data_IF_146107985084
#
_entry.id   IF_146107985084
#
_cell.length_a   1.000
_cell.length_b   1.000
_cell.length_c   1.000
_cell.angle_alpha   90.00
_cell.angle_beta   90.00
_cell.angle_gamma   90.00
#
_symmetry.space_group_name_H-M   'P 1'
#
loop_
_entity.id
_entity.type
_entity.pdbx_description
1 polymer ?
#
# COMPACT_ATOMS: atom_id res chain seq x y z
N UNK A 1 -4.24 -58.01 30.80
CA UNK A 1 -3.49 -57.72 29.72
C UNK A 1 -3.61 -56.03 30.65
N UNK A 2 -2.36 -55.25 30.42
CA UNK A 2 -2.04 -54.30 31.34
C UNK A 2 -2.05 -53.02 30.23
N UNK A 3 -2.75 -51.86 30.52
CA UNK A 3 -2.75 -50.80 29.62
C UNK A 3 -1.68 -49.82 28.93
N UNK A 4 -0.47 -50.29 29.37
CA UNK A 4 0.91 -49.69 29.22
C UNK A 4 1.64 -50.21 28.53
N UNK A 5 1.12 -51.05 28.26
CA UNK A 5 1.65 -52.40 26.57
C UNK A 5 1.46 -52.02 25.53
N UNK A 6 -0.20 -51.62 25.47
CA UNK A 6 -1.04 -51.19 24.50
C UNK A 6 -0.47 -49.99 24.00
N UNK A 7 -0.09 -49.04 24.62
CA UNK A 7 0.64 -47.57 24.29
C UNK A 7 2.19 -47.84 24.11
N UNK A 8 2.98 -48.60 24.05
CA UNK A 8 4.06 -48.61 23.59
C UNK A 8 4.38 -49.40 22.15
N UNK A 9 2.93 -50.04 22.32
CA UNK A 9 2.83 -50.77 20.85
C UNK A 9 1.98 -49.74 19.70
N UNK A 10 1.76 -48.54 19.75
CA UNK A 10 1.28 -47.72 19.08
C UNK A 10 2.04 -46.64 18.71
N UNK A 11 3.42 -46.53 19.29
CA UNK A 11 4.46 -45.78 19.22
C UNK A 11 5.72 -45.89 18.15
N UNK A 12 5.32 -47.29 17.61
CA UNK A 12 6.42 -47.35 16.55
C UNK A 12 6.04 -48.23 15.24
N UNK A 13 5.26 -47.54 14.87
CA UNK A 13 4.63 -47.77 13.50
C UNK A 13 4.06 -47.07 12.90
N UNK A 14 4.39 -44.99 13.21
CA UNK A 14 4.19 -44.28 12.52
C UNK A 14 5.35 -43.15 11.69
N UNK A 15 6.88 -43.98 12.27
CA UNK A 15 7.66 -43.59 11.33
C UNK A 15 7.90 -44.22 10.25
N UNK A 16 6.92 -44.16 9.13
CA UNK A 16 7.02 -44.44 7.57
C UNK A 16 6.79 -43.82 6.74
N UNK A 17 7.27 -43.14 6.19
CA UNK A 17 6.94 -42.78 4.88
C UNK A 17 5.99 -41.64 4.40
N UNK A 18 6.29 -40.18 4.95
CA UNK A 18 6.19 -39.23 4.12
C UNK A 18 6.92 -38.53 3.01
N UNK A 19 8.10 -39.46 2.47
CA UNK A 19 8.63 -38.87 1.46
C UNK A 19 7.22 -38.24 0.15
N UNK A 20 6.91 -37.46 0.35
CA UNK A 20 6.37 -36.59 -0.32
C UNK A 20 7.50 -36.53 -1.14
N UNK A 21 7.54 -37.35 -2.52
CA UNK A 21 8.09 -36.89 -3.84
C UNK A 21 7.70 -35.44 -4.31
N UNK A 22 8.55 -34.49 -3.98
CA UNK A 22 8.32 -33.55 -4.91
C UNK A 22 8.64 -33.95 -6.19
N UNK A 23 7.73 -34.48 -6.79
CA UNK A 23 8.00 -34.20 -8.64
C UNK A 23 8.19 -32.98 -8.82
N UNK A 24 9.56 -32.91 -8.82
CA UNK A 24 10.48 -31.94 -9.73
C UNK A 24 9.67 -32.04 -11.58
N UNK A 25 8.93 -32.08 -11.76
CA UNK A 25 7.63 -32.09 -12.52
C UNK A 25 7.74 -30.47 -13.03
N UNK A 26 8.79 -29.47 -13.98
CA UNK A 26 7.74 -28.40 -14.09
C UNK A 26 6.28 -28.11 -14.11
N UNK A 27 5.99 -27.46 -13.14
CA UNK A 27 4.45 -27.37 -13.15
C UNK A 27 4.34 -27.05 -14.80
N UNK A 28 3.60 -27.57 -15.44
CA UNK A 28 3.14 -27.47 -17.12
C UNK A 28 2.77 -25.79 -17.18
N UNK A 29 3.05 -25.17 -17.38
CA UNK A 29 2.84 -23.63 -17.78
C UNK A 29 0.95 -23.75 -18.15
N UNK A 30 0.41 -24.04 -17.23
CA UNK A 30 -1.04 -23.41 -17.70
C UNK A 30 -0.97 -22.72 -18.42
N UNK A 31 -1.39 -23.07 -19.52
CA UNK A 31 -1.67 -21.42 -20.71
C UNK A 31 -3.08 -21.11 -19.96
N UNK A 32 -3.17 -19.95 -19.48
CA UNK A 32 -4.30 -19.27 -19.07
C UNK A 32 -4.68 -18.61 -20.31
N UNK A 33 -5.72 -19.50 -20.12
CA UNK A 33 -7.28 -19.00 -20.98
C UNK A 33 -8.01 -17.70 -20.95
N UNK A 34 -8.53 -17.30 -21.80
CA UNK A 34 -9.08 -15.82 -21.54
C UNK A 34 -10.18 -16.30 -19.66
N UNK A 35 -10.29 -17.44 -20.00
CA UNK A 35 -11.85 -17.42 -18.51
C UNK A 35 -10.46 -17.86 -17.30
N UNK A 36 -9.53 -17.62 -17.29
CA UNK A 36 -8.11 -17.83 -16.25
C UNK A 36 -8.18 -16.62 -15.83
N UNK A 37 -8.19 -15.58 -16.65
CA UNK A 37 -7.53 -14.45 -15.93
C UNK A 37 -8.46 -13.57 -15.46
N UNK A 38 -7.75 -13.02 -14.20
CA UNK A 38 -8.13 -12.12 -13.01
C UNK A 38 -8.64 -10.83 -13.72
N UNK A 39 -10.26 -10.35 -14.20
CA UNK A 39 -10.71 -9.24 -13.89
C UNK A 39 -10.47 -7.89 -12.90
N UNK A 40 -9.60 -6.88 -13.22
CA UNK A 40 -9.17 -6.38 -12.32
C UNK A 40 -9.92 -4.48 -12.34
N UNK A 41 -10.19 -4.02 -11.39
CA UNK A 41 -10.38 -2.43 -11.81
C UNK A 41 -10.08 -1.77 -11.07
N UNK A 42 -9.75 -0.47 -11.21
CA UNK A 42 -8.66 0.74 -10.55
C UNK A 42 -9.87 1.33 -9.96
N UNK A 43 -9.46 2.28 -9.18
CA UNK A 43 -10.60 3.06 -8.10
C UNK A 43 -9.04 4.26 -7.97
N UNK A 44 -9.62 5.27 -8.25
CA UNK A 44 -8.98 6.66 -8.63
C UNK A 44 -7.89 6.08 -9.22
N UNK A 45 -7.73 6.82 -10.12
CA UNK A 45 -6.44 6.94 -11.58
C UNK A 45 -5.32 8.10 -11.17
N UNK A 46 -5.15 8.53 -10.33
CA UNK A 46 -3.73 9.60 -9.94
C UNK A 46 -2.54 9.13 -10.52
N UNK A 47 -1.57 9.89 -10.05
CA UNK A 47 -0.05 9.83 -10.43
C UNK A 47 0.15 9.17 -9.85
N UNK A 48 0.03 8.21 -8.75
CA UNK A 48 0.60 6.72 -8.00
C UNK A 48 -0.24 5.48 -8.87
N UNK A 49 -1.35 5.58 -10.16
CA UNK A 49 -1.97 4.83 -10.37
C UNK A 49 -1.33 4.58 -12.08
N UNK A 50 -0.77 5.39 -12.23
CA UNK A 50 -0.01 4.96 -13.46
C UNK A 50 1.38 4.10 -13.30
N UNK A 51 1.92 4.27 -12.10
CA UNK A 51 2.92 3.08 -12.12
C UNK A 51 2.18 1.89 -11.50
N UNK A 52 1.43 1.63 -10.46
CA UNK A 52 0.60 0.25 -10.38
C UNK A 52 -0.05 -0.02 -11.01
N UNK A 53 -0.92 0.60 -11.67
CA UNK A 53 -1.40 -0.06 -13.16
C UNK A 53 -0.14 -0.67 -14.21
N UNK A 54 0.80 0.90 -14.48
CA UNK A 54 1.50 0.46 -15.37
C UNK A 54 2.49 -0.82 -15.28
N UNK A 55 2.59 -1.46 -14.11
CA UNK A 55 3.37 -2.49 -13.88
C UNK A 55 2.48 -3.60 -14.00
N UNK A 56 0.83 -3.60 -13.23
CA UNK A 56 0.05 -4.56 -13.36
C UNK A 56 -0.23 -5.07 -14.24
N UNK A 57 -0.82 -3.92 -15.58
CA UNK A 57 -1.22 -4.58 -17.00
C UNK A 57 -0.10 -5.64 -17.84
N UNK A 58 1.09 -5.41 -17.57
CA UNK A 58 2.27 -6.20 -18.04
C UNK A 58 1.83 -7.85 -17.62
N UNK A 59 1.18 -8.08 -16.61
CA UNK A 59 0.89 -9.67 -16.38
C UNK A 59 -0.21 -10.24 -17.56
N UNK A 60 0.07 -11.16 -17.96
CA UNK A 60 -1.15 -11.72 -18.84
C UNK A 60 -1.77 -12.55 -18.14
N UNK A 61 -2.14 -12.49 -16.37
CA UNK A 61 -2.87 -13.43 -15.78
C UNK A 61 -3.97 -12.60 -15.06
N UNK A 62 -3.96 -11.46 -15.41
CA UNK A 62 -4.97 -9.99 -15.32
C UNK A 62 -5.27 -9.34 -17.14
N UNK A 63 -6.75 -8.64 -16.06
CA UNK A 63 -7.29 -7.78 -17.16
C UNK A 63 -7.82 -6.90 -16.41
N UNK A 64 -7.11 -5.17 -17.12
CA UNK A 64 -7.80 -4.43 -16.56
C UNK A 64 -9.20 -3.97 -17.24
N UNK A 65 -10.16 -4.00 -16.50
CA UNK A 65 -11.76 -3.76 -17.24
C UNK A 65 -12.85 -2.96 -16.80
N UNK A 66 -12.00 -2.26 -16.05
CA UNK A 66 -12.70 -1.17 -15.39
C UNK A 66 -12.42 0.07 -14.66
N UNK A 67 -12.41 1.48 -14.93
CA UNK A 67 -11.82 2.52 -13.93
C UNK A 67 -13.02 3.41 -13.45
N UNK A 68 -12.92 3.68 -12.25
CA UNK A 68 -13.67 4.56 -11.47
C UNK A 68 -12.29 5.88 -11.29
N UNK A 69 -12.76 7.19 -10.93
CA UNK A 69 -12.77 8.01 -10.46
C UNK A 69 -13.21 9.35 -10.17
N UNK A 70 -13.46 10.09 -9.35
CA UNK A 70 -14.78 10.88 -8.99
C UNK A 70 -14.36 12.22 -9.76
N UNK A 71 -13.23 12.50 -10.37
CA UNK A 71 -12.70 13.52 -11.67
C UNK A 71 -13.30 12.71 -13.04
N UNK A 72 -13.85 12.64 -13.39
CA UNK A 72 -14.56 12.28 -14.64
C UNK A 72 -13.93 12.26 -15.62
N UNK A 73 -12.36 13.02 -15.78
CA UNK A 73 -11.47 13.24 -16.77
C UNK A 73 -10.39 12.66 -16.46
N UNK A 74 -10.03 11.82 -15.30
CA UNK A 74 -8.81 11.05 -15.02
C UNK A 74 -9.43 9.49 -15.27
N UNK A 75 -11.39 9.69 -14.88
CA UNK A 75 -11.32 8.36 -15.38
C UNK A 75 -11.10 7.93 -16.83
N UNK A 76 -11.53 8.72 -17.56
CA UNK A 76 -11.44 8.72 -19.13
C UNK A 76 -9.92 8.26 -19.13
N UNK A 77 -8.83 9.48 -19.01
CA UNK A 77 -7.88 9.19 -19.36
C UNK A 77 -7.12 7.56 -18.36
N UNK A 78 -7.86 7.37 -17.45
CA UNK A 78 -7.25 5.85 -17.10
C UNK A 78 -8.16 4.84 -18.21
N UNK A 79 -9.03 4.94 -18.70
CA UNK A 79 -9.89 4.21 -19.66
C UNK A 79 -8.66 4.38 -20.92
N UNK A 80 -8.05 5.21 -21.47
CA UNK A 80 -7.53 5.07 -22.54
C UNK A 80 -6.03 4.80 -22.38
N UNK A 81 -5.45 4.91 -21.07
CA UNK A 81 -4.00 4.33 -20.79
C UNK A 81 -4.09 2.87 -20.95
N UNK A 82 -5.38 2.44 -20.48
CA UNK A 82 -5.26 0.99 -20.47
C UNK A 82 -5.95 0.42 -22.49
N UNK A 83 -6.52 1.35 -22.73
CA UNK A 83 -7.05 0.75 -24.28
C UNK A 83 -5.94 0.51 -24.93
N UNK A 84 -5.06 1.55 -25.38
CA UNK A 84 -3.88 2.01 -25.74
C UNK A 84 -2.95 0.86 -25.47
N UNK A 85 -2.59 0.85 -24.32
CA UNK A 85 -1.85 -0.34 -24.00
C UNK A 85 -2.19 -1.91 -24.77
N UNK A 86 -3.58 -2.15 -24.47
CA UNK A 86 -4.12 -3.39 -25.43
C UNK A 86 -4.15 -3.54 -26.16
N UNK A 87 -4.46 -1.77 -26.97
CA UNK A 87 -4.34 -2.11 -28.31
C UNK A 87 -2.77 -2.25 -29.34
N UNK A 88 -2.05 -1.51 -28.40
CA UNK A 88 -0.21 -1.93 -28.95
C UNK A 88 0.09 -3.34 -28.67
N UNK A 89 -0.40 -3.91 -27.06
CA UNK A 89 0.14 -5.35 -27.05
C UNK A 89 -0.70 -6.08 -27.98
N UNK A 90 -1.83 -6.13 -28.40
CA UNK A 90 -2.67 -6.85 -29.31
C UNK A 90 -2.73 -6.68 -30.94
N UNK A 91 -2.45 -6.03 -31.34
CA UNK A 91 -2.29 -5.06 -33.03
C UNK A 91 -4.03 -5.23 -32.50
N UNK A 92 -4.93 -4.79 -32.14
CA UNK A 92 -6.31 -5.12 -32.15
C UNK A 92 -6.91 -3.75 -31.14
N UNK A 93 -7.49 -2.61 -32.51
CA UNK A 93 -8.28 -1.50 -32.07
C UNK A 93 -9.08 -1.92 -31.40
N UNK A 94 -9.72 -1.35 -30.37
CA UNK A 94 -10.96 -2.05 -29.66
C UNK A 94 -10.97 -3.61 -28.57
N UNK A 95 -9.61 -3.87 -28.51
CA UNK A 95 -9.79 -5.38 -28.03
C UNK A 95 -10.47 -5.59 -26.55
N UNK A 96 -10.24 -4.31 -25.99
CA UNK A 96 -11.12 -4.63 -24.78
C UNK A 96 -11.81 -3.22 -24.92
N UNK A 97 -13.25 -3.01 -24.05
CA UNK A 97 -13.85 -1.62 -24.22
C UNK A 97 -13.93 -1.75 -22.22
N UNK A 98 -13.16 -1.12 -21.85
CA UNK A 98 -12.96 -0.43 -20.30
C UNK A 98 -14.02 0.04 -20.11
N UNK A 99 -14.96 0.15 -19.09
CA UNK A 99 -15.72 0.75 -18.30
C UNK A 99 -15.00 1.99 -17.26
N UNK A 100 -16.06 2.76 -17.69
CA UNK A 100 -16.01 4.28 -16.81
C UNK A 100 -16.85 4.40 -15.91
N UNK A 101 -16.77 5.21 -14.56
CA UNK A 101 -17.31 5.23 -13.77
C UNK A 101 -17.07 6.27 -13.02
N UNK A 102 -17.61 7.33 -12.43
CA UNK A 102 -17.64 8.29 -11.88
C UNK A 102 -18.01 7.83 -10.32
N UNK A 103 -18.50 7.06 -10.18
CA UNK A 103 -18.91 6.36 -8.54
C UNK A 103 -18.00 4.78 -8.90
N UNK A 104 -17.20 4.51 -7.59
CA UNK A 104 -16.55 3.34 -7.89
C UNK A 104 -17.30 2.10 -6.83
N UNK A 105 -18.75 2.74 -6.33
CA UNK A 105 -19.41 2.11 -5.61
C UNK A 105 -20.58 1.45 -6.75
N UNK A 106 -21.06 1.79 -7.75
CA UNK A 106 -21.59 0.86 -9.29
C UNK A 106 -20.61 -0.24 -9.48
N UNK A 107 -19.35 0.46 -9.69
CA UNK A 107 -18.22 -0.34 -10.36
C UNK A 107 -18.34 -1.53 -9.24
N UNK A 108 -18.16 -1.55 -8.30
CA UNK A 108 -18.17 -2.91 -7.32
C UNK A 108 -19.22 -3.05 -7.35
N UNK A 109 -20.51 -3.19 -7.77
CA UNK A 109 -21.35 -4.39 -8.48
C UNK A 109 -21.42 -4.96 -9.36
N UNK A 110 -20.62 -4.77 -9.90
CA UNK A 110 -20.46 -5.28 -11.70
C UNK A 110 -19.62 -6.77 -11.03
N UNK A 111 -20.00 -7.88 -11.18
CA UNK A 111 -19.65 -9.33 -10.88
C UNK A 111 -19.10 -9.86 -11.59
N UNK A 112 -18.38 -9.26 -13.15
CA UNK A 112 -17.46 -9.57 -13.43
C UNK A 112 -15.71 -9.00 -13.00
N UNK A 113 -16.14 -8.54 -12.40
CA UNK A 113 -14.45 -7.89 -11.49
C UNK A 113 -14.29 -8.67 -10.51
N UNK A 114 -13.18 -9.49 -10.49
CA UNK A 114 -12.79 -10.69 -9.69
C UNK A 114 -12.17 -9.56 -8.25
N UNK A 115 -11.07 -8.76 -8.69
CA UNK A 115 -10.10 -7.77 -7.99
C UNK A 115 -10.34 -6.29 -8.09
N UNK A 116 -9.70 -5.17 -6.97
CA UNK A 116 -9.62 -4.17 -7.51
C UNK A 116 -8.17 -3.69 -6.58
N UNK A 117 -7.94 -2.34 -7.41
CA UNK A 117 -6.65 -1.97 -7.12
C UNK A 117 -7.06 -0.31 -6.60
N UNK A 118 -6.96 -0.13 -5.58
CA UNK A 118 -7.09 0.81 -4.82
C UNK A 118 -5.65 2.48 -4.88
N UNK A 119 -5.98 3.40 -5.27
CA UNK A 119 -4.90 4.52 -5.64
C UNK A 119 -5.57 5.80 -4.96
N UNK A 120 -6.50 6.12 -4.18
CA UNK A 120 -6.92 6.86 -3.66
C UNK A 120 -6.04 7.90 -2.84
N UNK A 121 -6.70 8.93 -2.28
CA UNK A 121 -6.25 10.08 -1.18
C UNK A 121 -6.41 8.90 0.21
N UNK A 122 -5.83 8.79 0.94
CA UNK A 122 -5.02 8.26 2.46
C UNK A 122 -6.70 7.90 3.24
N UNK A 123 -7.75 9.11 3.02
CA UNK A 123 -8.79 8.75 4.11
C UNK A 123 -9.82 8.29 3.04
N UNK A 124 -9.27 7.64 1.91
CA UNK A 124 -10.71 6.97 1.30
C UNK A 124 -9.89 5.84 0.98
N UNK A 125 -9.02 5.34 1.71
CA UNK A 125 -8.13 3.84 1.73
C UNK A 125 -9.16 3.05 2.02
N UNK A 126 -9.77 3.15 3.03
CA UNK A 126 -10.21 2.14 4.54
C UNK A 126 -11.74 1.65 3.80
N UNK A 127 -12.34 2.54 3.15
CA UNK A 127 -14.24 2.26 2.84
C UNK A 127 -14.14 1.64 1.22
N UNK A 128 -13.63 1.83 0.49
CA UNK A 128 -13.54 1.78 -0.58
C UNK A 128 -13.10 -0.08 -0.70
N UNK A 129 -11.98 -0.33 0.36
CA UNK A 129 -11.15 -1.61 0.42
C UNK A 129 -12.06 -2.73 1.37
N UNK A 130 -13.13 -2.01 2.18
CA UNK A 130 -14.15 -3.16 2.93
C UNK A 130 -15.12 -3.08 1.93
N UNK A 131 -15.68 -2.07 1.45
CA UNK A 131 -17.23 -2.17 0.71
C UNK A 131 -16.84 -2.89 -0.54
N UNK A 132 -15.55 -3.36 -1.19
CA UNK A 132 -14.90 -4.19 -1.87
C UNK A 132 -14.83 -5.66 -1.60
N UNK A 133 -14.36 -5.81 -0.30
CA UNK A 133 -13.86 -7.15 0.60
C UNK A 133 -15.84 -7.37 0.73
N UNK A 134 -16.60 -6.51 1.29
CA UNK A 134 -17.87 -7.22 1.52
C UNK A 134 -18.66 -7.56 0.06
N UNK A 135 -18.28 -6.97 -0.88
CA UNK A 135 -18.54 -7.73 -2.35
C UNK A 135 -17.92 -8.95 -2.98
N UNK A 136 -17.20 -9.21 -2.57
CA UNK A 136 -16.45 -10.65 -2.78
C UNK A 136 -14.85 -10.52 -3.66
N UNK A 137 -14.64 -8.97 -3.50
CA UNK A 137 -13.21 -8.70 -4.44
C UNK A 137 -11.87 -8.62 -3.60
N UNK A 138 -10.70 -9.14 -4.41
CA UNK A 138 -9.73 -9.00 -3.76
C UNK A 138 -9.01 -7.93 -4.06
N UNK A 139 -7.93 -7.18 -2.66
CA UNK A 139 -7.83 -5.87 -3.03
C UNK A 139 -6.56 -5.53 -3.35
N UNK A 140 -5.55 -4.58 -3.82
CA UNK A 140 -4.62 -4.32 -4.01
C UNK A 140 -4.93 -2.83 -2.98
N UNK A 141 -4.17 -2.60 -2.20
CA UNK A 141 -4.41 -1.02 -1.42
C UNK A 141 -2.68 -0.44 -1.68
N UNK A 142 -2.92 1.03 -2.37
CA UNK A 142 -1.62 2.13 -1.82
C UNK A 142 -1.60 2.08 -0.74
N UNK A 143 -0.36 2.37 0.20
CA UNK A 143 -0.01 2.81 1.08
C UNK A 143 -0.43 4.06 1.47
N UNK A 144 -0.44 4.65 2.92
CA UNK A 144 -0.65 4.27 4.11
C UNK A 144 -2.44 3.47 4.26
N UNK A 145 -1.83 2.04 5.20
CA UNK A 145 -3.52 1.25 5.05
C UNK A 145 -4.49 2.19 5.47
N UNK A 146 -4.49 3.16 6.26
CA UNK A 146 -5.72 3.78 6.32
C UNK A 146 -5.35 5.38 6.75
N UNK A 147 -6.39 6.82 7.06
CA UNK A 147 -5.83 7.74 7.71
C UNK A 147 -5.80 7.60 9.36
N UNK A 148 -6.63 6.72 9.80
CA UNK A 148 -6.67 6.48 11.58
C UNK A 148 -6.19 5.04 11.64
N UNK A 149 -6.25 4.86 13.46
CA UNK A 149 -5.97 3.16 13.32
C UNK A 149 -7.39 2.59 13.43
N UNK A 150 -8.30 3.13 13.63
CA UNK A 150 -9.79 2.75 14.05
C UNK A 150 -10.15 1.90 12.31
N UNK A 151 -10.01 2.93 11.48
CA UNK A 151 -10.67 2.43 10.40
C UNK A 151 -9.62 1.52 9.84
N UNK A 152 -7.84 1.99 10.49
CA UNK A 152 -7.50 0.34 9.75
C UNK A 152 -7.70 -1.12 10.00
N UNK A 153 -8.14 -1.01 11.40
CA UNK A 153 -8.56 -2.47 12.38
C UNK A 153 -9.99 -2.75 11.56
N UNK A 154 -10.81 -2.14 11.28
CA UNK A 154 -11.98 -2.21 10.79
C UNK A 154 -11.71 -2.86 9.46
N UNK A 155 -11.03 -2.08 8.56
CA UNK A 155 -10.55 -2.95 7.72
C UNK A 155 -10.22 -4.24 7.39
N UNK A 156 -8.98 -4.50 8.28
CA UNK A 156 -7.85 -5.59 8.61
C UNK A 156 -9.50 -6.52 8.75
N UNK A 157 -9.92 -6.60 9.83
CA UNK A 157 -11.08 -7.00 10.55
C UNK A 157 -12.71 -7.85 9.69
N UNK A 158 -12.44 -6.57 8.53
CA UNK A 158 -13.28 -7.26 7.33
C UNK A 158 -13.09 -7.73 6.15
N UNK A 159 -11.56 -7.74 6.16
CA UNK A 159 -11.17 -8.46 4.88
C UNK A 159 -11.03 -10.12 5.43
N UNK A 160 -10.91 -10.28 7.10
CA UNK A 160 -10.34 -10.95 7.05
C UNK A 160 -12.18 -12.42 7.57
N UNK A 161 -12.53 -11.40 7.80
CA UNK A 161 -14.09 -12.19 7.83
C UNK A 161 -14.70 -12.36 6.48
N UNK A 162 -14.73 -11.73 5.39
CA UNK A 162 -14.93 -12.21 3.74
C UNK A 162 -13.71 -12.88 3.36
N UNK A 163 -12.82 -13.50 4.23
CA UNK A 163 -11.49 -14.49 3.62
C UNK A 163 -11.29 -14.23 2.20
N UNK A 164 -11.08 -12.67 1.98
CA UNK A 164 -10.03 -11.85 0.64
C UNK A 164 -8.79 -11.89 1.00
N UNK A 165 -8.28 -11.64 -0.23
CA UNK A 165 -6.96 -11.24 0.02
C UNK A 165 -7.04 -9.50 -0.57
N UNK A 166 -6.24 -9.03 0.74
CA UNK A 166 -5.67 -7.91 0.81
C UNK A 166 -3.79 -7.94 0.56
N UNK A 167 -3.56 -7.21 -0.40
CA UNK A 167 -2.07 -6.72 -0.52
C UNK A 167 -1.94 -5.02 -0.30
N UNK A 168 -1.36 -4.43 0.83
CA UNK A 168 -0.59 -3.46 0.99
C UNK A 168 0.44 -2.98 0.12
N UNK A 169 0.02 -1.62 -0.63
CA UNK A 169 1.66 -1.15 -1.59
C UNK A 169 3.09 -0.99 -1.60
N UNK A 170 3.33 -1.64 -0.05
CA UNK A 170 4.94 -1.76 0.61
C UNK A 170 5.93 -2.11 -0.69
N UNK A 171 5.94 -1.30 -1.75
CA UNK A 171 6.86 -1.78 -2.75
C UNK A 171 8.24 -2.40 -2.32
N UNK A 172 8.56 -1.53 -1.23
CA UNK A 172 9.95 -1.81 -0.54
C UNK A 172 10.19 -3.48 -0.52
N UNK A 173 9.25 -3.79 0.03
CA UNK A 173 9.08 -5.65 0.17
C UNK A 173 9.20 -6.57 -1.25
N UNK A 174 9.09 -5.70 -2.47
CA UNK A 174 9.28 -6.53 -3.59
C UNK A 174 10.64 -7.06 -3.99
N UNK A 175 10.88 -8.04 -4.59
CA UNK A 175 11.93 -8.02 -5.58
C UNK A 175 12.64 -7.04 -6.50
N UNK A 176 12.33 -6.58 -7.29
CA UNK A 176 11.82 -5.36 -8.37
C UNK A 176 11.32 -4.04 -7.78
N UNK A 177 11.88 -3.12 -7.70
CA UNK A 177 13.49 -2.78 -8.46
C UNK A 177 13.94 -2.22 -7.22
N UNK A 178 13.96 -2.72 -6.10
CA UNK A 178 14.48 -2.18 -5.13
C UNK A 178 14.89 -3.52 -4.65
N UNK A 179 15.54 -4.35 -4.92
CA UNK A 179 16.16 -5.77 -4.27
C UNK A 179 16.81 -5.87 -2.70
N UNK A 180 17.53 -4.22 -2.72
CA UNK A 180 18.74 -4.07 -1.79
C UNK A 180 17.63 -3.94 -0.42
N UNK A 181 16.53 -3.46 -0.58
CA UNK A 181 15.34 -3.69 0.82
C UNK A 181 15.91 -4.82 1.25
N UNK A 182 15.14 -5.87 0.76
CA UNK A 182 15.35 -7.49 1.04
C UNK A 182 16.33 -7.65 1.55
N UNK A 183 17.72 -7.35 0.74
CA UNK A 183 18.91 -7.83 1.75
C UNK A 183 19.49 -7.54 2.17
N UNK A 184 19.09 -5.91 2.75
CA UNK A 184 19.57 -5.55 4.53
C UNK A 184 18.65 -5.95 5.24
N UNK A 185 17.61 -6.34 5.41
CA UNK A 185 16.80 -6.86 6.25
C UNK A 185 17.16 -8.30 6.21
N UNK A 186 17.81 -9.25 5.40
CA UNK A 186 18.18 -10.75 5.80
C UNK A 186 19.85 -10.32 6.14
N UNK A 187 20.56 -9.37 6.18
CA UNK A 187 21.92 -9.31 6.63
C UNK A 187 21.97 -8.82 7.88
N UNK A 188 20.68 -8.33 8.74
CA UNK A 188 20.43 -8.07 10.17
C UNK A 188 19.94 -9.12 10.68
N UNK A 189 18.78 -9.59 10.45
CA UNK A 189 18.93 -11.07 10.91
C UNK A 189 19.48 -11.94 11.05
N UNK A 190 20.79 -12.52 9.80
CA UNK A 190 21.56 -13.11 10.16
C UNK A 190 23.34 -12.50 10.63
N UNK A 191 22.88 -11.46 11.79
CA UNK A 191 23.75 -10.74 12.56
C UNK A 191 24.89 -10.13 11.89
N UNK A 192 24.65 -9.13 10.89
CA UNK A 192 25.53 -8.61 9.99
C UNK A 192 25.99 -7.86 10.96
N UNK A 193 25.63 -7.02 11.75
CA UNK A 193 26.15 -5.73 12.54
C UNK A 193 26.00 -6.01 13.80
N UNK A 194 25.77 -7.86 14.00
CA UNK A 194 26.13 -7.71 15.49
C UNK A 194 24.74 -7.99 16.17
N UNK A 195 24.61 -7.34 17.08
CA UNK A 195 23.36 -7.48 18.04
C UNK A 195 23.18 -6.17 17.62
N UNK A 196 22.04 -6.26 17.34
CA UNK A 196 21.10 -4.81 16.65
C UNK A 196 20.65 -3.88 18.35
N UNK A 197 21.38 -2.26 18.24
CA UNK A 197 20.81 -1.36 19.39
C UNK A 197 19.66 -0.83 18.83
N UNK A 198 19.76 0.03 17.55
CA UNK A 198 19.42 1.28 17.39
C UNK A 198 19.25 1.38 15.86
N UNK A 199 18.20 1.90 15.50
CA UNK A 199 17.44 2.01 13.94
C UNK A 199 17.48 3.06 13.96
N UNK A 200 17.82 4.13 13.08
CA UNK A 200 17.77 5.43 12.10
C UNK A 200 16.96 5.57 11.77
N UNK A 201 15.61 6.26 11.02
CA UNK A 201 15.06 6.19 9.82
C UNK A 201 14.41 7.86 9.35
N UNK A 202 15.24 8.16 8.22
CA UNK A 202 15.48 9.27 7.78
C UNK A 202 13.88 9.30 6.69
N UNK A 203 13.04 10.60 6.78
CA UNK A 203 12.05 10.75 6.34
C UNK A 203 11.98 12.38 5.73
N UNK A 204 11.61 12.76 4.75
CA UNK A 204 11.73 14.22 4.09
C UNK A 204 10.56 14.56 4.62
N UNK A 205 10.23 16.28 4.98
CA UNK A 205 8.88 16.98 5.21
C UNK A 205 8.50 17.57 4.13
N UNK A 206 7.31 18.15 4.71
CA UNK A 206 6.26 18.64 3.18
C UNK A 206 6.41 20.44 3.80
N UNK A 207 6.67 21.22 2.99
CA UNK A 207 6.25 22.77 3.05
C UNK A 207 5.02 22.91 3.24
N UNK A 208 4.81 23.93 4.38
CA UNK A 208 3.38 24.80 4.66
C UNK A 208 3.19 25.54 2.90
N UNK A 209 2.02 26.33 2.64
CA UNK A 209 1.53 27.10 2.03
C UNK A 209 1.10 28.29 2.42
N UNK A 210 0.51 29.48 1.64
CA UNK A 210 -0.14 30.53 2.39
C UNK A 210 -1.60 30.24 2.80
N UNK A 211 -2.35 31.01 2.76
CA UNK A 211 -4.31 30.80 2.52
C UNK A 211 -4.34 30.48 0.83
N UNK A 212 -5.19 30.03 0.54
CA UNK A 212 -5.90 29.50 -0.71
C UNK A 212 -7.18 29.88 -0.44
N UNK A 213 -7.73 31.01 -1.74
CA UNK A 213 -8.88 31.81 -1.34
C UNK A 213 -9.68 30.20 -2.14
N UNK A 214 -11.39 30.32 -1.73
CA UNK A 214 -12.02 29.14 -2.36
C UNK A 214 -12.22 30.06 -3.50
N UNK A 215 -12.41 28.10 -4.22
CA UNK A 215 -12.68 28.07 -5.93
C UNK A 215 -13.81 27.67 -6.45
N UNK A 216 -14.60 27.84 -7.49
CA UNK A 216 -15.53 26.58 -7.89
C UNK A 216 -14.69 25.74 -7.93
N UNK A 217 -15.97 24.58 -7.83
CA UNK A 217 -15.59 23.50 -8.12
C UNK A 217 -15.44 22.84 -9.35
N UNK A 218 -14.70 22.92 -9.75
CA UNK A 218 -14.63 22.16 -11.57
C UNK A 218 -15.51 20.73 -11.94
N UNK A 219 -16.00 21.57 -12.82
CA UNK A 219 -17.34 20.68 -13.74
C UNK A 219 -17.35 19.19 -13.59
N UNK A 220 -15.84 18.68 -13.77
CA UNK A 220 -15.93 17.30 -13.73
C UNK A 220 -15.66 16.51 -12.63
N UNK A 221 -15.21 17.12 -11.37
CA UNK A 221 -15.05 16.56 -10.03
C UNK A 221 -16.46 16.56 -9.27
N UNK A 222 -16.49 15.34 -8.72
CA UNK A 222 -17.44 15.39 -7.61
C UNK A 222 -16.95 15.55 -6.30
N UNK A 223 -16.77 16.86 -5.92
CA UNK A 223 -16.00 17.20 -4.36
C UNK A 223 -16.67 16.63 -3.31
N UNK A 224 -18.31 16.60 -3.54
CA UNK A 224 -18.42 15.90 -2.36
C UNK A 224 -18.05 14.34 -2.01
N UNK A 225 -18.35 13.86 -3.51
CA UNK A 225 -17.64 12.74 -3.22
C UNK A 225 -15.81 12.23 -3.08
N UNK A 226 -15.30 13.15 -3.08
CA UNK A 226 -13.86 13.30 -2.98
C UNK A 226 -13.38 13.62 -1.30
N UNK A 227 -14.83 14.65 -0.97
CA UNK A 227 -14.55 14.89 0.50
C UNK A 227 -14.60 13.75 1.51
N UNK A 228 -15.94 12.93 1.19
CA UNK A 228 -16.43 11.42 1.99
C UNK A 228 -16.87 11.80 2.93
N UNK A 229 -15.95 11.11 4.43
CA UNK A 229 -16.66 11.33 5.50
C UNK A 229 -15.51 12.41 6.51
N UNK A 230 -15.10 13.54 5.74
CA UNK A 230 -13.85 14.20 6.39
C UNK A 230 -15.01 15.64 6.17
N UNK A 231 -14.33 16.59 7.13
CA UNK A 231 -14.72 17.81 7.07
C UNK A 231 -15.27 18.49 6.06
N UNK A 232 -16.55 19.60 6.04
CA UNK A 232 -16.74 19.96 4.55
C UNK A 232 -15.88 21.05 4.33
N UNK A 233 -15.28 21.19 3.56
CA UNK A 233 -14.23 22.59 3.29
C UNK A 233 -14.79 23.21 2.11
N UNK A 234 -14.31 24.59 1.99
CA UNK A 234 -14.45 25.04 0.22
C UNK A 234 -13.33 24.43 -0.43
N UNK A 235 -13.49 24.30 -1.74
CA UNK A 235 -12.45 23.93 -2.98
C UNK A 235 -11.62 24.73 -3.13
N UNK A 236 -10.33 24.32 -3.19
CA UNK A 236 -9.03 24.67 -3.84
C UNK A 236 -8.57 23.75 -4.63
N UNK A 237 -7.52 23.81 -5.94
CA UNK A 237 -7.04 23.75 -6.53
C UNK A 237 -5.92 22.39 -5.74
N UNK A 238 -5.59 23.66 -5.06
CA UNK A 238 -3.94 22.84 -4.10
C UNK A 238 -4.24 21.52 -3.42
N UNK A 239 -5.54 21.94 -2.48
CA UNK A 239 -6.24 21.18 -1.69
C UNK A 239 -6.66 19.88 -2.34
N UNK A 240 -6.72 19.36 -2.93
CA UNK A 240 -7.18 18.34 -3.66
C UNK A 240 -6.05 17.88 -4.67
N UNK A 241 -6.23 18.00 -5.86
CA UNK A 241 -5.57 17.47 -7.28
C UNK A 241 -5.07 18.59 -8.16
N UNK A 242 -3.98 18.55 -8.96
CA UNK A 242 -4.14 19.44 -10.30
C UNK A 242 -4.70 18.99 -11.51
N UNK A 243 -5.55 19.92 -11.77
CA UNK A 243 -7.12 19.30 -12.94
C UNK A 243 -5.96 19.45 -14.45
N UNK A 244 -5.09 19.93 -14.85
CA UNK A 244 -4.37 19.48 -16.13
C UNK A 244 -2.91 18.98 -16.21
N UNK A 245 -2.76 18.35 -15.06
CA UNK A 245 -1.98 17.47 -15.05
C UNK A 245 -1.73 16.11 -13.72
N UNK A 246 -0.82 15.06 -13.80
CA UNK A 246 -0.21 14.31 -12.89
C UNK A 246 0.90 14.13 -11.66
N UNK A 247 1.11 16.21 -11.02
CA UNK A 247 2.07 16.55 -10.48
C UNK A 247 1.56 16.03 -9.24
N UNK A 248 2.19 16.58 -8.30
CA UNK A 248 2.30 16.02 -6.72
C UNK A 248 1.00 16.34 -5.95
N UNK A 249 -0.35 15.80 -5.65
CA UNK A 249 -1.26 16.82 -5.41
C UNK A 249 -0.83 17.16 -3.95
N UNK A 250 -1.51 18.20 -3.31
CA UNK A 250 -1.43 18.91 -2.29
C UNK A 250 -2.29 18.67 -1.44
N UNK A 251 -3.40 17.67 -1.36
CA UNK A 251 -4.31 16.55 -0.12
C UNK A 251 -3.16 16.07 0.57
N UNK A 252 -2.34 15.60 0.39
CA UNK A 252 -1.26 15.05 1.10
C UNK A 252 -0.71 15.56 2.21
N UNK A 253 -0.69 16.73 2.41
CA UNK A 253 -0.17 18.29 3.00
C UNK A 253 -1.37 18.36 3.84
N UNK A 254 -2.57 18.00 4.10
CA UNK A 254 -3.49 18.23 4.86
C UNK A 254 -4.18 17.69 5.76
N UNK A 255 -4.12 17.48 7.57
CA UNK A 255 -4.16 16.12 8.26
C UNK A 255 -5.74 15.88 8.18
N UNK A 256 -6.75 16.54 7.46
CA UNK A 256 -8.21 15.57 7.11
C UNK A 256 -7.91 14.42 6.15
N UNK A 257 -6.92 14.53 5.31
CA UNK A 257 -6.77 13.92 3.50
C UNK A 257 -5.76 13.02 3.75
N UNK A 258 -4.32 12.96 4.18
CA UNK A 258 -3.22 12.51 4.98
C UNK A 258 -2.29 13.29 5.55
N UNK A 259 -1.20 12.75 6.46
CA UNK A 259 -0.31 13.47 6.91
C UNK A 259 1.32 13.83 6.65
N UNK A 260 1.12 13.88 5.56
CA UNK A 260 2.86 14.31 4.80
C UNK A 260 3.40 13.40 4.65
N UNK A 261 4.97 13.51 4.65
CA UNK A 261 6.11 12.77 4.72
C UNK A 261 5.94 11.24 5.55
N UNK A 262 5.51 11.87 6.48
CA UNK A 262 5.45 10.84 7.57
C UNK A 262 4.58 9.61 7.70
N UNK A 263 3.56 9.49 7.00
CA UNK A 263 2.80 8.55 6.31
C UNK A 263 3.01 7.90 4.81
N UNK A 264 3.29 9.52 4.31
CA UNK A 264 3.76 9.04 2.78
C UNK A 264 4.83 7.99 2.35
N UNK A 265 5.97 8.67 2.90
CA UNK A 265 7.17 7.61 2.74
C UNK A 265 7.18 6.62 4.23
N UNK A 266 6.89 7.13 5.32
CA UNK A 266 7.61 6.23 6.77
C UNK A 266 6.40 4.97 6.46
N UNK A 267 5.53 4.83 5.79
CA UNK A 267 4.75 3.70 5.38
C UNK A 267 5.96 2.75 4.99
N UNK A 268 6.59 3.18 4.08
CA UNK A 268 7.70 2.11 3.74
C UNK A 268 9.04 1.90 4.46
N UNK A 269 9.19 3.32 5.12
CA UNK A 269 10.77 2.82 5.77
C UNK A 269 10.62 2.03 7.15
N UNK A 270 9.52 2.43 7.80
CA UNK A 270 9.19 2.09 9.16
C UNK A 270 8.71 0.48 8.82
N UNK A 271 8.20 0.18 7.70
CA UNK A 271 8.05 -1.06 7.52
C UNK A 271 9.17 -2.02 6.89
N UNK A 272 10.32 -1.80 6.52
CA UNK A 272 11.76 -1.93 6.80
C UNK A 272 12.23 -1.86 7.53
N UNK A 273 12.47 -1.09 8.14
CA UNK A 273 12.86 -1.07 9.88
C UNK A 273 11.97 -2.33 10.76
N UNK A 274 10.94 -2.69 10.91
CA UNK A 274 10.18 -3.79 11.15
C UNK A 274 10.78 -4.66 10.68
N UNK A 275 10.91 -5.01 9.32
CA UNK A 275 11.43 -6.12 8.61
C UNK A 275 12.59 -6.16 9.17
N UNK A 276 13.84 -5.63 9.11
CA UNK A 276 15.42 -5.92 9.59
C UNK A 276 15.18 -6.29 11.28
N UNK A 277 14.22 -5.54 12.05
CA UNK A 277 14.25 -6.22 13.51
C UNK A 277 13.69 -7.25 13.31
N UNK A 278 12.88 -7.70 12.97
CA UNK A 278 11.65 -9.23 13.22
C UNK A 278 10.79 -8.38 14.10
N UNK A 279 10.19 -7.51 14.02
CA UNK A 279 9.33 -6.78 14.77
C UNK A 279 7.61 -7.00 14.04
N UNK A 280 7.50 -7.34 12.91
CA UNK A 280 6.58 -7.09 11.83
C UNK A 280 5.19 -7.25 12.57
N UNK A 281 4.82 -8.10 13.66
CA UNK A 281 3.83 -8.83 14.98
C UNK A 281 4.04 -8.28 15.84
N UNK A 282 5.09 -7.22 15.88
CA UNK A 282 5.05 -6.48 17.36
C UNK A 282 4.86 -5.45 16.96
N UNK A 283 5.40 -4.49 18.02
CA UNK A 283 5.23 -2.84 17.97
C UNK A 283 6.18 -2.64 19.02
N UNK A 284 6.72 -0.95 19.28
CA UNK A 284 7.03 -0.29 20.13
C UNK A 284 6.22 -0.42 21.63
N UNK A 285 6.28 -0.14 22.60
CA UNK A 285 6.18 -0.53 23.94
C UNK A 285 6.07 0.92 24.31
N UNK A 286 6.97 1.62 23.99
CA UNK A 286 6.78 3.21 23.73
C UNK A 286 6.80 4.12 22.70
N UNK A 287 6.33 5.14 22.14
CA UNK A 287 6.32 6.35 21.42
C UNK A 287 6.02 7.32 21.89
N UNK A 288 6.89 8.37 21.72
CA UNK A 288 7.20 9.41 21.93
C UNK A 288 7.96 10.27 21.03
N UNK A 289 7.65 11.87 20.14
CA UNK A 289 7.74 12.41 19.43
C UNK A 289 7.50 13.84 19.95
N UNK A 290 7.88 15.20 18.35
CA UNK A 290 8.15 16.29 18.44
C UNK A 290 8.14 16.72 17.06
N UNK A 291 7.41 17.75 16.76
CA UNK A 291 7.25 18.39 15.27
C UNK A 291 6.96 19.90 15.37
N UNK A 292 7.46 20.51 14.58
CA UNK A 292 6.90 21.90 14.27
C UNK A 292 5.84 21.81 13.37
N UNK A 293 4.95 22.40 13.24
CA UNK A 293 3.55 22.77 12.07
C UNK A 293 3.62 24.22 12.16
N UNK A 294 3.23 24.37 10.83
CA UNK A 294 2.60 25.37 10.03
C UNK A 294 1.54 26.36 10.85
N UNK A 295 1.74 27.52 11.42
CA UNK A 295 0.88 28.62 12.10
C UNK A 295 -0.07 28.75 11.06
N UNK A 296 -0.17 28.29 9.91
CA UNK A 296 -1.52 28.92 9.28
C UNK A 296 -1.27 28.70 7.62
N UNK A 297 -1.97 28.66 6.87
CA UNK A 297 -2.29 28.43 5.44
C UNK A 297 -3.35 26.85 5.24
N UNK A 298 -3.08 26.61 4.43
CA UNK A 298 -3.78 25.44 3.64
C UNK A 298 -3.47 23.68 3.85
N UNK A 299 -1.88 23.77 3.61
CA UNK A 299 -1.38 22.87 4.07
C UNK A 299 -0.44 22.76 5.48
N UNK A 300 -1.22 22.19 6.36
CA UNK A 300 -1.17 21.88 7.51
C UNK A 300 -0.31 20.54 8.58
N UNK A 301 0.09 19.67 7.64
CA UNK A 301 1.06 18.70 8.51
C UNK A 301 1.61 19.31 8.87
N UNK A 302 2.87 18.05 9.70
CA UNK A 302 4.02 18.37 10.05
C UNK A 302 5.35 19.05 9.35
N UNK A 303 6.10 19.71 9.57
CA UNK A 303 7.21 19.91 9.59
C UNK A 303 8.35 19.20 10.01
N UNK A 304 9.53 20.17 10.52
CA UNK A 304 10.58 19.05 10.69
C UNK A 304 10.27 18.45 12.30
N UNK A 305 10.69 17.15 12.34
CA UNK A 305 10.25 16.41 13.76
C UNK A 305 11.15 15.41 14.23
N UNK A 306 10.95 14.75 15.30
CA UNK A 306 11.71 13.78 15.78
C UNK A 306 10.98 12.48 16.29
N UNK A 307 10.90 11.42 16.97
CA UNK A 307 10.40 10.47 16.71
C UNK A 307 11.15 9.53 17.54
N UNK A 308 11.08 8.97 18.91
CA UNK A 308 11.40 7.91 19.40
C UNK A 308 10.85 6.62 19.68
N UNK A 309 11.22 6.11 19.31
CA UNK A 309 10.74 4.07 19.42
C UNK A 309 11.39 3.54 20.63
N UNK A 310 10.78 2.69 21.87
CA UNK A 310 11.47 1.57 22.29
C UNK A 310 10.50 0.51 22.06
N UNK A 311 11.41 -0.57 21.78
CA UNK A 311 10.86 -2.13 21.73
C UNK A 311 11.08 -3.10 23.08
N UNK A 312 10.54 -4.58 23.22
CA UNK A 312 10.75 -4.54 24.52
C UNK A 312 11.97 -5.79 24.37
N UNK A 313 12.67 -5.94 23.01
CA UNK A 313 13.99 -6.71 22.82
C UNK A 313 15.40 -5.14 23.67
N UNK A 314 15.21 -4.11 24.20
CA UNK A 314 15.60 -2.54 24.17
C UNK A 314 16.35 -2.05 23.17
N UNK A 315 16.02 -2.57 21.94
CA UNK A 315 16.47 -1.65 20.92
C UNK A 315 15.45 -0.76 20.58
N UNK A 316 16.22 0.55 19.98
CA UNK A 316 15.48 1.62 19.86
C UNK A 316 15.15 2.52 18.67
N UNK A 317 14.40 3.21 17.87
CA UNK A 317 14.48 3.77 16.57
C UNK A 317 13.76 4.91 17.22
N UNK A 318 14.70 5.69 16.06
CA UNK A 318 14.43 6.99 15.98
C UNK A 318 14.43 7.52 14.31
N UNK A 319 12.93 8.36 14.26
CA UNK A 319 12.54 8.96 13.11
C UNK A 319 12.78 10.22 12.81
N UNK A 320 13.51 10.94 12.10
CA UNK A 320 13.44 12.35 12.05
C UNK A 320 13.54 12.50 10.54
N UNK A 321 12.89 13.81 10.29
CA UNK A 321 13.46 14.68 9.08
C UNK A 321 15.11 15.01 9.16
N UNK A 322 15.83 14.70 10.21
CA UNK A 322 17.33 15.18 10.42
C UNK A 322 18.05 14.40 9.78
N UNK A 323 17.84 13.00 9.90
CA UNK A 323 18.43 12.03 9.06
C UNK A 323 18.43 11.68 7.41
N UNK A 324 19.28 11.10 6.88
CA UNK A 324 19.28 10.68 5.36
C UNK A 324 18.23 9.74 4.61
N UNK A 325 17.23 10.03 4.00
CA UNK A 325 16.24 9.74 3.38
C UNK A 325 16.37 7.96 3.60
N UNK A 326 16.30 7.01 4.14
CA UNK A 326 16.46 5.64 4.25
C UNK A 326 15.78 4.92 5.57
N UNK A 327 17.07 3.82 5.80
CA UNK A 327 16.81 3.10 7.13
C UNK A 327 18.29 2.98 7.32
N UNK A 328 18.80 2.77 8.76
CA UNK A 328 20.00 2.43 8.95
C UNK A 328 19.41 2.00 10.30
N UNK A 329 20.29 0.45 9.84
CA UNK A 329 20.20 -0.50 11.21
C UNK A 329 21.81 -0.46 12.20
N UNK A 330 21.64 -0.19 13.14
CA UNK A 330 23.35 0.14 14.23
C UNK A 330 23.79 -1.26 15.01
N UNK A 331 24.15 -2.37 15.27
CA UNK A 331 24.70 -2.85 15.99
C UNK A 331 25.60 -2.81 16.12
N UNK A 332 26.11 -3.48 17.63
CA UNK A 332 27.49 -3.93 18.22
C UNK A 332 28.79 -4.14 17.16
N UNK A 333 28.85 -4.66 15.96
CA UNK A 333 29.96 -4.92 15.26
C UNK A 333 30.28 -3.90 13.88
N UNK A 334 28.63 -2.90 13.74
CA UNK A 334 28.63 -1.79 12.37
C UNK A 334 27.65 -1.31 12.30
N UNK A 335 27.34 -0.94 11.39
CA UNK A 335 26.27 -0.88 10.45
C UNK A 335 25.78 -0.97 9.24
N UNK A 336 24.24 -0.87 9.39
CA UNK A 336 24.06 -1.10 7.25
C UNK A 336 22.99 -0.01 7.01
N UNK A 337 23.42 0.41 5.79
CA UNK A 337 22.36 1.96 5.35
C UNK A 337 21.38 1.27 3.84
N UNK A 338 20.18 1.46 4.00
CA UNK A 338 19.26 0.83 2.56
C UNK A 338 18.82 2.51 2.31
N UNK A 339 18.78 2.46 1.31
CA UNK A 339 17.50 3.94 0.45
C UNK A 339 17.43 3.16 -0.97
N UNK A 340 16.01 3.89 -1.59
CA UNK A 340 16.06 3.62 -3.29
C UNK A 340 17.38 3.99 -3.96
N UNK A 341 18.54 4.52 -3.18
CA UNK A 341 19.03 5.61 -4.50
C UNK A 341 19.26 7.19 -4.21
#
# INVERSE_FOLDING_TARGET
MKRREFIKSAMAASAGIFLTSCDGSPAKSRRIGPNDKINIAQIGFGRIAHYDLGETIKHDSCRIVAVADVDINRAKDGKKFIEDYYAKKTGKDNYLNVKVYQDYREMLHDKSIDAVIISTPDHWHAQPAMEAALLGKDIYLQKPASLTIAEGRAMSDTVKKQKRILQIGSQQRASTPWPQFKRVCELVRNGRVGELKHVEVGLGTDPGCGVEPKMPVPANLDFDMWLGSTRLVDYTEKGVHPQTDYSRPGWLRIENYGAGMITGWGAHHIDTAHWGMGAEYSGPIEVEGQAKFPKSGLWNVHGDFTNHAKYANGVTMEISSRFINGVKFIGSDGWLFVSRG
#
